data_IF_381404420369
#
_entry.id   IF_381404420369
#
_cell.length_a   1.000
_cell.length_b   1.000
_cell.length_c   1.000
_cell.angle_alpha   90.00
_cell.angle_beta   90.00
_cell.angle_gamma   90.00
#
_symmetry.space_group_name_H-M   'P 1'
#
loop_
_entity.id
_entity.type
_entity.pdbx_description
1 polymer ?
#
# COMPACT_ATOMS: atom_id res chain seq x y z
N UNK A 1 -4.99 -5.81 -32.45
CA UNK A 1 -3.17 -4.93 -32.46
C UNK A 1 -2.99 -4.15 -31.36
N UNK A 2 -2.32 -3.75 -30.79
CA UNK A 2 -1.95 -2.78 -29.69
C UNK A 2 -1.35 -1.73 -30.30
N UNK A 3 -1.96 -0.44 -30.35
CA UNK A 3 -1.09 1.04 -30.82
C UNK A 3 -0.09 1.44 -30.01
N UNK A 4 0.67 1.20 -30.70
CA UNK A 4 2.28 1.82 -29.81
C UNK A 4 2.83 2.98 -30.17
N UNK A 5 2.17 4.36 -29.81
CA UNK A 5 3.46 5.48 -29.80
C UNK A 5 4.39 5.60 -28.81
N UNK A 6 5.93 5.69 -29.65
CA UNK A 6 6.80 5.73 -28.96
C UNK A 6 7.78 7.49 -29.06
N UNK A 7 8.11 8.39 -28.35
CA UNK A 7 8.98 9.78 -28.39
C UNK A 7 9.81 9.42 -27.80
N UNK A 8 11.13 9.78 -28.65
CA UNK A 8 12.05 9.57 -28.21
C UNK A 8 12.72 10.45 -28.42
N UNK A 9 13.49 11.36 -27.50
CA UNK A 9 14.29 12.93 -28.34
C UNK A 9 14.72 13.52 -26.48
N UNK A 10 15.00 14.62 -26.55
CA UNK A 10 15.90 15.58 -25.59
C UNK A 10 14.54 16.32 -25.34
N UNK A 11 14.73 16.61 -23.63
CA UNK A 11 14.20 17.35 -23.63
C UNK A 11 15.06 18.48 -21.96
N UNK A 12 15.41 19.91 -22.28
CA UNK A 12 15.99 20.44 -21.35
C UNK A 12 17.63 19.97 -21.43
N UNK A 13 17.60 18.95 -22.04
CA UNK A 13 19.38 18.57 -22.20
C UNK A 13 19.23 17.26 -21.82
N UNK A 14 18.37 16.48 -21.55
CA UNK A 14 18.10 15.32 -20.57
C UNK A 14 17.97 14.05 -22.00
N UNK A 15 18.40 13.43 -22.34
CA UNK A 15 17.95 12.07 -23.58
C UNK A 15 16.92 11.44 -22.46
N UNK A 16 15.18 11.38 -23.25
CA UNK A 16 13.92 10.49 -22.67
C UNK A 16 13.36 9.90 -23.55
N UNK A 17 12.56 8.96 -23.36
CA UNK A 17 11.66 7.98 -23.95
C UNK A 17 9.98 8.27 -23.45
N UNK A 18 9.41 8.57 -24.16
CA UNK A 18 8.25 8.97 -23.86
C UNK A 18 7.37 7.95 -24.32
N UNK A 19 6.32 7.23 -24.16
CA UNK A 19 5.85 6.01 -24.35
C UNK A 19 4.37 6.08 -24.10
N UNK A 20 2.85 5.96 -25.18
CA UNK A 20 1.66 5.87 -24.96
C UNK A 20 0.91 4.66 -25.41
N UNK A 21 1.09 3.05 -24.75
CA UNK A 21 -0.08 1.85 -25.08
C UNK A 21 -1.22 1.51 -24.98
N UNK A 22 -1.83 2.01 -26.09
CA UNK A 22 -3.16 1.25 -26.37
C UNK A 22 -3.32 -0.41 -26.26
N UNK A 23 -3.71 -0.30 -24.74
CA UNK A 23 -4.00 -2.16 -24.46
C UNK A 23 -5.58 -2.07 -24.92
N UNK A 24 -6.14 -3.64 -24.83
CA UNK A 24 -7.39 -4.13 -24.48
C UNK A 24 -8.13 -3.22 -23.46
N UNK A 25 -7.37 -3.10 -22.11
CA UNK A 25 -8.31 -2.84 -20.53
C UNK A 25 -7.70 -1.01 -20.91
N UNK A 26 -7.34 -0.40 -21.73
CA UNK A 26 -7.23 1.08 -21.39
C UNK A 26 -5.52 1.36 -22.40
N UNK A 27 -5.22 2.90 -21.49
CA UNK A 27 -3.85 2.91 -21.85
C UNK A 27 -3.02 2.89 -21.11
N UNK A 28 -1.63 2.46 -21.84
CA UNK A 28 -0.25 2.67 -20.65
C UNK A 28 0.45 3.56 -21.09
N UNK A 29 1.19 4.19 -20.19
CA UNK A 29 2.21 5.17 -20.17
C UNK A 29 3.38 4.85 -19.66
N UNK A 30 4.54 5.23 -20.34
CA UNK A 30 5.96 4.94 -19.49
C UNK A 30 6.78 6.39 -19.94
N UNK A 31 7.41 6.78 -19.02
CA UNK A 31 8.88 7.49 -18.73
C UNK A 31 10.13 6.85 -18.52
N UNK A 32 11.33 6.88 -19.78
CA UNK A 32 12.01 6.05 -19.26
C UNK A 32 12.99 7.35 -19.32
N UNK A 33 14.03 7.15 -19.02
CA UNK A 33 15.59 8.06 -18.67
C UNK A 33 16.29 7.19 -19.68
N UNK A 34 16.98 8.19 -20.71
CA UNK A 34 17.82 7.64 -21.60
C UNK A 34 19.89 7.48 -21.41
N UNK A 35 19.68 8.34 -20.31
CA UNK A 35 21.27 8.65 -20.08
C UNK A 35 22.07 8.95 -21.28
N UNK A 36 21.17 9.71 -22.09
CA UNK A 36 22.06 10.78 -23.36
C UNK A 36 21.61 12.27 -23.20
N UNK A 37 22.20 13.06 -23.65
CA UNK A 37 22.29 14.29 -23.39
C UNK A 37 23.25 15.10 -22.49
N UNK A 38 23.71 16.31 -21.91
CA UNK A 38 24.35 16.68 -21.03
C UNK A 38 23.62 17.03 -20.24
N UNK A 39 22.33 16.72 -20.09
CA UNK A 39 21.48 16.90 -18.45
C UNK A 39 21.26 15.47 -18.03
N UNK A 40 20.44 15.07 -16.78
CA UNK A 40 20.18 14.34 -16.01
C UNK A 40 18.49 14.26 -16.30
N UNK A 41 17.93 13.45 -16.01
CA UNK A 41 16.36 13.32 -15.88
C UNK A 41 16.17 13.20 -14.42
N UNK A 42 15.84 14.39 -13.19
CA UNK A 42 15.69 14.15 -11.80
C UNK A 42 14.42 13.28 -11.72
N UNK A 43 13.43 14.19 -11.96
CA UNK A 43 11.77 13.89 -12.15
C UNK A 43 11.12 14.08 -12.88
N UNK A 44 9.72 13.40 -13.33
CA UNK A 44 8.91 13.59 -14.54
C UNK A 44 7.48 13.78 -14.30
N UNK A 45 6.43 14.68 -14.93
CA UNK A 45 5.42 14.58 -14.90
C UNK A 45 4.30 13.84 -16.44
N UNK A 46 4.36 13.16 -16.43
CA UNK A 46 3.74 12.26 -17.22
C UNK A 46 2.82 11.17 -17.31
N UNK A 47 1.70 11.05 -17.29
CA UNK A 47 1.36 11.85 -18.65
C UNK A 47 0.88 13.17 -18.91
N UNK A 48 0.83 13.66 -17.61
CA UNK A 48 0.66 15.09 -17.33
C UNK A 48 -0.64 15.11 -16.37
N UNK A 49 -1.80 16.22 -16.51
CA UNK A 49 -2.49 16.48 -16.00
C UNK A 49 -4.12 15.31 -16.17
N UNK A 50 -4.55 14.67 -15.44
CA UNK A 50 -6.11 14.55 -15.90
C UNK A 50 -7.59 15.36 -15.19
N UNK A 51 -8.14 15.72 -16.30
CA UNK A 51 -9.12 16.76 -16.15
C UNK A 51 -10.52 15.88 -16.23
N UNK A 52 -11.60 16.06 -15.47
CA UNK A 52 -12.83 15.53 -15.09
C UNK A 52 -13.58 16.25 -15.24
N UNK A 53 -14.88 17.01 -15.48
CA UNK A 53 -15.59 17.83 -15.66
C UNK A 53 -17.00 17.40 -15.73
N UNK A 54 -17.95 17.98 -14.40
CA UNK A 54 -19.32 17.25 -14.25
C UNK A 54 -19.29 18.01 -12.98
N UNK A 55 -20.85 17.64 -12.59
CA UNK A 55 -21.34 18.14 -11.13
C UNK A 55 -21.24 17.51 -9.91
N UNK A 56 -21.31 15.85 -10.29
CA UNK A 56 -20.89 15.04 -9.45
C UNK A 56 -19.59 14.68 -9.66
N UNK A 57 -18.20 14.56 -8.91
CA UNK A 57 -17.49 13.91 -8.72
C UNK A 57 -16.97 13.45 -7.22
N UNK A 58 -15.90 12.32 -7.63
CA UNK A 58 -15.31 11.42 -6.83
C UNK A 58 -14.07 11.27 -7.25
N UNK A 59 -13.33 10.85 -5.78
CA UNK A 59 -11.86 10.65 -5.95
C UNK A 59 -11.83 9.02 -4.95
N UNK A 60 -11.29 7.77 -5.01
CA UNK A 60 -11.43 6.72 -4.19
C UNK A 60 -9.28 6.05 -4.53
N UNK A 61 -8.84 6.25 -3.58
CA UNK A 61 -7.32 5.79 -3.22
C UNK A 61 -7.12 5.09 -2.05
N UNK A 62 -6.23 4.27 -2.65
CA UNK A 62 -5.55 3.46 -1.36
C UNK A 62 -4.84 4.54 -0.55
N UNK A 63 -5.69 4.75 0.82
CA UNK A 63 -4.33 5.62 1.28
C UNK A 63 -3.65 5.12 2.47
N UNK A 64 -2.96 5.35 3.80
CA UNK A 64 -2.09 4.79 4.56
C UNK A 64 -2.88 3.35 4.88
N UNK A 65 -4.23 2.88 5.28
CA UNK A 65 -5.12 2.18 6.19
C UNK A 65 -6.13 1.62 4.70
N UNK A 66 -7.20 1.47 4.91
CA UNK A 66 -8.38 0.89 4.22
C UNK A 66 -8.30 1.68 2.66
N UNK A 67 -8.02 2.78 2.65
CA UNK A 67 -8.86 3.42 1.46
C UNK A 67 -9.46 4.69 1.83
N UNK A 68 -9.58 5.79 1.29
CA UNK A 68 -10.32 6.68 1.48
C UNK A 68 -11.30 7.32 -0.01
N UNK A 69 -12.32 8.21 0.05
CA UNK A 69 -13.09 8.74 -1.00
C UNK A 69 -13.68 10.03 -0.75
N UNK A 70 -13.19 10.86 -1.44
CA UNK A 70 -13.70 12.12 -1.41
C UNK A 70 -15.24 12.18 -2.25
N UNK A 71 -15.51 12.97 -2.15
CA UNK A 71 -16.87 13.74 -2.64
C UNK A 71 -16.91 14.83 -3.15
N UNK A 72 -17.10 15.37 -3.99
CA UNK A 72 -17.23 17.02 -4.19
C UNK A 72 -18.41 17.72 -3.48
N UNK A 73 -18.28 18.13 -2.60
CA UNK A 73 -19.25 19.82 -1.72
C UNK A 73 -19.73 21.14 -2.18
N UNK A 74 -18.52 21.43 -3.52
CA UNK A 74 -19.08 22.52 -3.78
C UNK A 74 -17.72 23.27 -3.49
N UNK A 75 -16.92 23.08 -2.62
CA UNK A 75 -15.86 23.94 -1.80
C UNK A 75 -14.66 23.25 -2.76
N UNK A 76 -13.36 24.35 -2.46
CA UNK A 76 -11.99 23.88 -3.38
C UNK A 76 -11.64 22.76 -2.44
N UNK A 77 -10.88 21.74 -2.74
CA UNK A 77 -10.37 20.41 -2.03
C UNK A 77 -9.22 20.27 -2.91
N UNK A 78 -8.35 19.66 -2.23
CA UNK A 78 -6.81 18.91 -2.31
C UNK A 78 -6.48 18.01 -1.44
N UNK A 79 -5.95 17.11 -2.18
CA UNK A 79 -5.59 15.83 -1.51
C UNK A 79 -4.06 15.44 -2.56
N UNK A 80 -3.35 14.52 -1.35
CA UNK A 80 -2.18 14.27 -2.45
C UNK A 80 -1.80 12.84 -1.49
N UNK A 81 -1.29 11.96 -1.95
CA UNK A 81 -0.90 10.43 -1.58
C UNK A 81 0.63 10.11 -2.23
N UNK A 82 1.56 9.47 -1.74
CA UNK A 82 2.83 8.92 -1.75
C UNK A 82 3.01 7.49 -1.55
N UNK A 83 3.37 6.93 -2.61
CA UNK A 83 2.72 5.41 -2.69
C UNK A 83 3.70 4.36 -1.72
N UNK A 84 5.03 5.00 -1.36
CA UNK A 84 5.01 4.26 -0.35
C UNK A 84 4.38 5.08 1.19
N UNK A 85 3.34 5.35 1.55
CA UNK A 85 2.87 5.30 2.64
C UNK A 85 0.87 4.48 1.79
N UNK A 86 0.66 3.90 0.81
CA UNK A 86 -0.32 3.23 0.51
C UNK A 86 -0.32 1.63 0.80
N UNK A 87 -1.74 1.48 1.38
CA UNK A 87 -1.76 -0.52 1.38
C UNK A 87 -2.00 -0.58 -0.45
N UNK A 88 -2.09 -0.03 -1.37
CA UNK A 88 -2.50 -0.55 -2.60
C UNK A 88 -1.65 0.57 -3.20
N UNK A 89 -1.31 0.36 -5.08
CA UNK A 89 -1.03 1.08 -6.11
C UNK A 89 -2.17 1.67 -6.79
N UNK A 90 -3.28 2.13 -6.54
CA UNK A 90 -4.40 2.39 -7.55
C UNK A 90 -5.13 3.87 -6.83
N UNK A 91 -5.30 4.70 -7.70
CA UNK A 91 -6.60 5.28 -7.56
C UNK A 91 -7.70 5.38 -8.05
N UNK A 92 -8.57 5.99 -8.24
CA UNK A 92 -10.16 6.20 -9.30
C UNK A 92 -10.83 7.44 -9.36
N UNK A 93 -10.76 8.03 -10.29
CA UNK A 93 -12.04 8.99 -10.55
C UNK A 93 -13.12 8.40 -11.12
N UNK A 94 -14.09 9.35 -10.39
CA UNK A 94 -16.01 9.16 -10.98
C UNK A 94 -16.19 10.30 -11.07
N UNK A 95 -16.93 10.60 -12.59
CA UNK A 95 -17.71 12.18 -12.87
C UNK A 95 -18.96 11.36 -13.21
N UNK A 96 -19.92 11.58 -12.58
CA UNK A 96 -21.54 10.76 -13.15
C UNK A 96 -21.36 9.24 -13.12
N UNK A 97 -21.56 9.16 -14.61
CA UNK A 97 -21.26 7.38 -14.95
C UNK A 97 -20.00 6.99 -15.42
N UNK A 98 -19.21 8.02 -15.39
CA UNK A 98 -17.73 7.53 -15.76
C UNK A 98 -16.52 7.38 -14.69
N UNK A 99 -15.91 6.14 -14.98
CA UNK A 99 -15.08 6.14 -13.98
C UNK A 99 -13.57 5.67 -14.41
N UNK A 100 -12.77 6.43 -14.02
CA UNK A 100 -11.51 6.01 -14.44
C UNK A 100 -10.76 5.24 -13.56
N UNK A 101 -10.12 4.37 -13.26
CA UNK A 101 -9.08 3.10 -12.66
C UNK A 101 -7.76 3.70 -13.44
N UNK A 102 -7.04 4.02 -12.00
CA UNK A 102 -5.25 4.33 -12.21
C UNK A 102 -4.73 3.53 -11.45
N UNK A 103 -4.04 2.95 -12.69
CA UNK A 103 -2.63 1.86 -11.53
C UNK A 103 -1.33 2.42 -11.82
N UNK A 104 -0.69 2.66 -10.81
CA UNK A 104 0.79 2.72 -10.46
C UNK A 104 1.48 1.64 -10.75
N UNK A 105 2.13 1.36 -11.94
CA UNK A 105 2.72 0.10 -12.25
C UNK A 105 4.62 -0.33 -11.08
N UNK A 106 4.61 0.86 -11.54
CA UNK A 106 6.28 1.21 -10.76
C UNK A 106 5.75 2.49 -9.87
N UNK A 107 5.36 2.06 -8.66
CA UNK A 107 4.83 2.85 -7.61
C UNK A 107 5.89 3.59 -6.51
N UNK A 108 6.96 2.92 -6.75
CA UNK A 108 8.06 3.48 -6.15
C UNK A 108 8.79 5.14 -6.63
N UNK A 109 9.08 5.46 -5.32
CA UNK A 109 9.37 7.13 -6.33
C UNK A 109 7.98 7.77 -6.60
N UNK A 110 6.82 7.81 -6.73
CA UNK A 110 5.64 7.97 -7.11
C UNK A 110 4.84 8.83 -5.98
N UNK A 111 4.69 10.04 -6.44
CA UNK A 111 3.14 10.80 -5.66
C UNK A 111 2.07 10.90 -6.69
N UNK A 112 0.60 11.05 -6.26
CA UNK A 112 -0.47 11.63 -6.59
C UNK A 112 -1.02 13.12 -6.13
N UNK A 113 -1.24 14.01 -7.46
CA UNK A 113 -2.14 14.75 -6.24
C UNK A 113 -3.38 14.94 -6.62
N UNK A 114 -4.41 15.31 -6.25
CA UNK A 114 -5.91 15.49 -6.45
C UNK A 114 -6.53 16.58 -6.29
N UNK A 115 -7.01 17.42 -7.25
CA UNK A 115 -7.63 18.80 -6.85
C UNK A 115 -9.01 18.79 -7.50
N UNK A 116 -9.99 19.20 -6.59
CA UNK A 116 -11.06 19.44 -6.81
C UNK A 116 -11.38 21.77 -6.54
N UNK A 117 -12.03 22.12 -8.01
CA UNK A 117 -12.40 23.29 -7.96
C UNK A 117 -13.24 23.96 -7.29
N UNK A 118 -14.61 23.12 -6.51
CA UNK A 118 -15.40 23.41 -6.27
C UNK A 118 -16.26 23.74 -6.93
N UNK A 119 -16.66 23.56 -8.43
CA UNK A 119 -17.79 23.73 -9.39
C UNK A 119 -17.71 22.69 -10.20
N UNK A 120 -16.70 22.64 -11.21
CA UNK A 120 -17.12 21.89 -12.36
C UNK A 120 -15.97 20.50 -12.64
N UNK A 121 -14.77 21.10 -11.95
CA UNK A 121 -13.14 20.43 -12.36
C UNK A 121 -12.80 19.58 -10.84
N UNK A 122 -12.42 18.61 -11.55
CA UNK A 122 -11.31 17.87 -11.11
C UNK A 122 -9.92 17.62 -11.41
N UNK A 123 -8.95 17.70 -11.14
CA UNK A 123 -7.94 17.36 -11.90
C UNK A 123 -6.91 16.31 -10.82
N UNK A 124 -5.95 15.43 -11.45
CA UNK A 124 -5.02 14.65 -10.94
C UNK A 124 -3.84 14.49 -11.85
N UNK A 125 -2.91 14.62 -10.91
CA UNK A 125 -1.66 14.84 -11.50
C UNK A 125 -0.38 14.07 -10.96
N UNK A 126 -0.05 12.64 -11.63
CA UNK A 126 1.09 11.83 -11.09
C UNK A 126 2.67 12.53 -11.51
N UNK A 127 3.07 12.48 -10.05
CA UNK A 127 4.49 13.45 -10.46
C UNK A 127 5.47 12.03 -9.78
N UNK A 128 7.13 11.52 -10.60
CA UNK A 128 7.39 10.88 -10.74
C UNK A 128 8.99 11.14 -9.94
N UNK A 129 9.23 11.03 -8.99
CA UNK A 129 10.40 11.12 -7.41
C UNK A 129 11.47 11.10 -8.02
N UNK A 130 12.76 11.48 -7.65
CA UNK A 130 13.97 11.03 -7.83
C UNK A 130 13.92 9.64 -7.15
N UNK A 131 14.73 8.68 -7.32
CA UNK A 131 15.57 7.47 -6.50
C UNK A 131 16.86 8.09 -6.34
N UNK A 132 17.44 8.18 -5.82
CA UNK A 132 18.78 9.21 -5.18
C UNK A 132 19.45 10.01 -5.97
N UNK A 133 18.59 10.81 -6.39
CA UNK A 133 18.36 12.13 -7.07
C UNK A 133 18.68 12.24 -8.31
N UNK A 134 18.18 10.78 -8.83
CA UNK A 134 17.72 10.93 -10.70
C UNK A 134 16.34 9.89 -10.91
N UNK A 135 15.74 10.04 -11.68
CA UNK A 135 14.94 9.01 -12.34
C UNK A 135 15.49 7.57 -12.92
N UNK A 136 16.02 7.14 -11.60
CA UNK A 136 16.92 5.77 -11.89
C UNK A 136 16.55 4.63 -12.92
N UNK A 137 14.89 4.89 -13.30
CA UNK A 137 14.29 3.41 -13.85
C UNK A 137 12.95 3.96 -14.12
N UNK A 138 12.40 3.36 -15.30
CA UNK A 138 11.08 3.28 -16.63
C UNK A 138 10.31 3.74 -15.36
N UNK A 139 9.65 4.57 -15.53
CA UNK A 139 8.40 4.42 -14.25
C UNK A 139 7.13 4.51 -15.66
N UNK A 140 5.93 3.35 -14.70
CA UNK A 140 5.05 3.20 -15.54
C UNK A 140 3.74 3.28 -15.22
N UNK A 141 2.32 4.16 -15.98
CA UNK A 141 1.00 4.28 -15.15
C UNK A 141 0.02 3.73 -16.20
N UNK A 142 -1.14 3.14 -15.92
CA UNK A 142 -2.20 2.60 -16.28
C UNK A 142 -3.71 3.31 -16.32
N UNK A 143 -3.91 3.85 -17.16
CA UNK A 143 -5.26 4.50 -17.08
C UNK A 143 -6.23 3.65 -18.04
N UNK A 144 -7.34 3.25 -16.72
CA UNK A 144 -8.40 2.07 -17.12
C UNK A 144 -9.65 2.12 -17.34
N UNK A 145 -10.41 3.05 -18.48
CA UNK A 145 -12.03 3.31 -18.23
C UNK A 145 -12.65 1.97 -17.73
N UNK A 146 -13.70 2.25 -16.90
CA UNK A 146 -14.55 1.38 -16.71
C UNK A 146 -16.25 1.21 -17.15
N UNK A 147 -16.53 0.33 -17.50
CA UNK A 147 -17.95 -0.10 -17.47
C UNK A 147 -18.60 -0.07 -16.67
N UNK A 148 -18.26 -0.25 -15.20
CA UNK A 148 -19.29 0.09 -14.12
C UNK A 148 -18.88 1.19 -13.36
N UNK A 149 -19.36 1.91 -12.93
CA UNK A 149 -19.40 3.65 -12.12
C UNK A 149 -18.78 3.14 -10.63
N UNK A 150 -18.06 4.04 -10.23
CA UNK A 150 -18.13 4.09 -8.83
C UNK A 150 -16.05 3.34 -8.39
N UNK A 151 -16.38 3.48 -6.98
CA UNK A 151 -14.89 2.85 -6.20
C UNK A 151 -14.30 1.44 -6.43
N UNK A 152 -15.97 0.89 -6.30
CA UNK A 152 -16.07 -0.76 -6.06
C UNK A 152 -15.71 -1.12 -7.18
N UNK A 153 -16.24 -0.62 -8.43
CA UNK A 153 -15.43 -0.96 -9.90
C UNK A 153 -13.67 -1.10 -10.13
N UNK A 154 -13.47 0.63 -9.32
CA UNK A 154 -11.66 0.67 -9.01
C UNK A 154 -11.21 -0.49 -8.50
N UNK A 155 -11.96 -0.53 -6.87
CA UNK A 155 -10.92 -1.55 -6.72
C UNK A 155 -11.22 -3.30 -7.20
N UNK A 156 -12.17 -3.49 -7.70
CA UNK A 156 -12.25 -4.93 -8.77
C UNK A 156 -11.28 -4.38 -9.88
N UNK A 157 -11.25 -3.72 -10.44
CA UNK A 157 -10.21 -3.57 -11.74
C UNK A 157 -8.30 -3.67 -10.92
N UNK A 158 -8.42 -3.21 -10.06
CA UNK A 158 -7.19 -3.34 -9.11
C UNK A 158 -6.88 -4.51 -8.78
N UNK A 159 -8.10 -5.64 -8.39
CA UNK A 159 -7.68 -7.10 -7.66
C UNK A 159 -7.44 -7.69 -9.31
N UNK A 160 -8.09 -7.62 -9.95
CA UNK A 160 -8.07 -8.44 -11.44
C UNK A 160 -6.75 -8.11 -11.94
N UNK A 161 -6.11 -7.15 -11.83
CA UNK A 161 -4.62 -6.62 -12.18
C UNK A 161 -3.65 -7.10 -11.34
N UNK A 162 -3.92 -7.12 -9.70
CA UNK A 162 -3.34 -7.72 -8.86
C UNK A 162 -2.89 -9.57 -9.16
N UNK A 163 -4.12 -10.26 -9.40
CA UNK A 163 -3.85 -11.58 -9.78
C UNK A 163 -3.11 -11.86 -11.01
N UNK A 164 -3.62 -10.91 -12.01
CA UNK A 164 -2.65 -11.04 -13.38
C UNK A 164 -1.14 -11.00 -13.07
N UNK A 165 -0.69 -9.94 -12.02
CA UNK A 165 0.71 -9.64 -11.80
C UNK A 165 1.78 -10.09 -10.75
N UNK A 166 0.87 -11.69 -10.20
CA UNK A 166 1.68 -12.18 -8.92
C UNK A 166 1.42 -11.65 -7.31
N UNK A 167 0.89 -10.74 -7.62
CA UNK A 167 0.71 -9.50 -6.72
C UNK A 167 -0.38 -10.48 -5.46
N UNK A 168 -1.08 -11.11 -5.92
CA UNK A 168 -2.47 -11.56 -5.21
C UNK A 168 -1.95 -12.79 -4.64
N UNK A 169 -2.70 -13.82 -3.54
CA UNK A 169 -2.55 -14.92 -2.94
C UNK A 169 -3.81 -14.94 -2.26
N UNK A 170 -4.60 -15.98 -2.55
CA UNK A 170 -5.76 -16.34 -2.17
C UNK A 170 -6.10 -16.93 -0.45
N UNK A 171 -6.86 -16.97 0.47
CA UNK A 171 -6.29 -17.57 1.38
C UNK A 171 -6.34 -19.18 1.59
N UNK A 172 -6.68 -19.68 1.14
CA UNK A 172 -6.50 -21.08 0.45
C UNK A 172 -5.12 -21.52 -0.21
N UNK A 173 -4.66 -20.76 -0.75
CA UNK A 173 -3.08 -21.08 -1.35
C UNK A 173 -2.05 -20.92 -0.04
N UNK A 174 -2.67 -19.78 0.93
CA UNK A 174 -1.68 -19.63 2.30
C UNK A 174 -2.05 -20.85 3.33
N UNK A 175 -3.39 -21.16 3.52
CA UNK A 175 -3.14 -22.13 3.79
C UNK A 175 -2.75 -23.89 4.10
N UNK A 176 -2.72 -23.77 2.54
CA UNK A 176 -1.90 -25.04 1.77
C UNK A 176 -0.46 -25.10 2.14
N UNK A 177 -0.19 -23.83 2.02
CA UNK A 177 1.46 -23.72 2.39
C UNK A 177 1.78 -23.80 3.95
N UNK A 178 0.87 -23.29 4.77
CA UNK A 178 0.94 -23.20 6.19
C UNK A 178 -0.19 -23.32 6.88
N UNK A 179 -0.84 -25.37 7.35
CA UNK A 179 -2.02 -24.83 7.83
C UNK A 179 -2.57 -24.26 9.02
N UNK A 180 -1.34 -23.61 9.65
CA UNK A 180 -1.85 -23.14 10.78
C UNK A 180 -2.11 -20.97 10.80
N UNK A 181 -1.92 -21.29 9.10
CA UNK A 181 -2.79 -19.62 8.74
C UNK A 181 -4.39 -20.13 9.08
N UNK A 182 -4.89 -21.31 8.67
CA UNK A 182 -6.38 -21.11 9.18
C UNK A 182 -6.71 -21.01 10.69
N UNK A 183 -5.64 -21.31 11.62
CA UNK A 183 -6.14 -20.86 12.81
C UNK A 183 -6.60 -19.27 13.06
N UNK A 184 -6.10 -18.76 12.21
CA UNK A 184 -6.34 -17.04 11.94
C UNK A 184 -7.75 -17.02 11.91
N UNK A 185 -8.49 -17.78 11.24
CA UNK A 185 -9.93 -17.67 10.97
C UNK A 185 -11.02 -17.50 11.96
N UNK A 186 -11.51 -16.53 12.37
CA UNK A 186 -12.45 -16.34 13.52
C UNK A 186 -11.60 -16.12 14.40
N UNK A 187 -9.99 -15.79 14.34
CA UNK A 187 -9.15 -15.73 15.89
C UNK A 187 -9.86 -14.38 16.46
N UNK A 188 -9.77 -14.25 17.73
CA UNK A 188 -9.26 -12.67 18.13
C UNK A 188 -7.90 -12.62 18.01
N UNK A 189 -7.14 -11.30 18.23
CA UNK A 189 -6.30 -10.64 18.13
C UNK A 189 -6.27 -9.97 19.99
N UNK A 190 -4.65 -10.49 21.09
CA UNK A 190 -4.42 -9.47 21.64
C UNK A 190 -3.30 -9.29 21.80
N UNK A 191 -2.93 -8.11 22.09
CA UNK A 191 -1.36 -7.76 22.36
C UNK A 191 -1.15 -7.64 23.72
N UNK A 192 -0.01 -8.51 24.15
CA UNK A 192 0.72 -8.54 25.33
C UNK A 192 1.60 -7.81 26.00
N UNK A 193 1.07 -5.89 25.09
CA UNK A 193 1.91 -5.32 25.18
C UNK A 193 3.52 -5.11 24.66
N UNK A 194 4.41 -4.04 25.05
CA UNK A 194 5.69 -4.06 23.95
C UNK A 194 6.46 -4.39 25.38
N UNK A 195 6.04 -3.79 26.56
CA UNK A 195 7.08 -3.60 27.92
C UNK A 195 6.59 -4.43 28.52
N UNK A 196 7.58 -4.89 29.56
CA UNK A 196 7.16 -5.83 31.12
C UNK A 196 6.42 -4.84 31.49
N UNK A 197 5.29 -5.61 32.04
CA UNK A 197 4.41 -5.30 33.48
C UNK A 197 4.50 -6.10 34.23
N UNK A 198 4.62 -5.88 35.49
CA UNK A 198 4.46 -6.84 36.56
C UNK A 198 3.20 -7.26 37.16
N UNK A 199 2.52 -6.80 36.92
CA UNK A 199 1.00 -6.89 36.97
C UNK A 199 0.56 -8.00 35.59
N UNK A 200 0.91 -8.01 34.65
CA UNK A 200 0.58 -8.27 33.59
C UNK A 200 0.52 -10.37 33.75
N UNK A 201 -0.23 -10.83 33.89
CA UNK A 201 -0.48 -12.25 33.71
C UNK A 201 -1.24 -12.42 32.36
N UNK A 202 -0.48 -12.69 31.16
CA UNK A 202 -1.25 -13.01 29.96
C UNK A 202 -1.62 -14.46 29.82
N UNK A 203 -0.95 -15.40 30.34
CA UNK A 203 -1.71 -16.88 30.87
C UNK A 203 -2.77 -17.03 31.30
N UNK A 204 -2.74 -16.33 32.35
CA UNK A 204 -4.47 -16.56 33.07
C UNK A 204 -5.68 -15.62 32.16
N UNK A 205 -5.34 -14.76 31.27
CA UNK A 205 -5.86 -14.16 30.75
C UNK A 205 -6.44 -14.34 29.21
N UNK A 206 -5.34 -15.43 29.00
CA UNK A 206 -6.06 -16.40 27.68
C UNK A 206 -6.82 -17.89 28.16
N UNK A 207 -5.97 -18.16 29.05
CA UNK A 207 -7.51 -19.15 30.13
C UNK A 207 -8.60 -18.47 30.19
N UNK A 208 -8.83 -17.40 30.87
CA UNK A 208 -10.13 -17.10 30.76
C UNK A 208 -10.80 -16.93 29.66
N UNK A 209 -10.03 -16.35 28.57
CA UNK A 209 -10.53 -15.90 26.94
C UNK A 209 -11.46 -17.55 26.58
N UNK A 210 -10.49 -19.02 27.05
CA UNK A 210 -10.45 -19.98 26.41
C UNK A 210 -12.03 -20.15 27.31
N UNK A 211 -12.29 -20.25 28.84
CA UNK A 211 -13.29 -20.57 29.16
C UNK A 211 -14.23 -19.57 29.10
N UNK A 212 -14.22 -18.15 28.63
CA UNK A 212 -15.74 -17.42 27.73
C UNK A 212 -15.96 -18.00 26.32
N UNK A 213 -15.20 -19.46 25.65
CA UNK A 213 -15.53 -19.75 24.56
C UNK A 213 -15.06 -19.35 23.46
N UNK A 214 -13.96 -18.71 23.60
CA UNK A 214 -12.92 -18.54 22.57
C UNK A 214 -11.81 -19.82 22.29
N UNK A 215 -12.32 -19.82 21.14
CA UNK A 215 -11.32 -21.11 21.04
C UNK A 215 -10.15 -21.30 19.98
N UNK A 216 -10.25 -20.24 19.23
CA UNK A 216 -9.19 -19.43 18.39
C UNK A 216 -8.88 -18.10 18.74
N UNK A 217 -7.27 -17.56 18.78
CA UNK A 217 -6.46 -16.61 19.27
C UNK A 217 -5.50 -16.41 18.63
N UNK A 218 -5.06 -15.16 18.54
CA UNK A 218 -3.45 -15.02 18.54
C UNK A 218 -3.01 -13.87 19.51
N UNK A 219 -1.99 -14.01 20.21
CA UNK A 219 -1.40 -13.30 20.93
C UNK A 219 0.17 -12.60 20.61
N UNK A 220 -0.43 -11.28 20.45
CA UNK A 220 1.13 -10.72 19.41
C UNK A 220 1.53 -10.11 20.69
N UNK A 221 3.25 -10.11 20.57
CA UNK A 221 4.38 -9.50 21.42
C UNK A 221 4.30 -10.35 22.93
N UNK A 222 4.48 -11.36 22.95
CA UNK A 222 4.32 -11.92 24.11
C UNK A 222 5.92 -11.92 24.63
N UNK A 223 6.88 -11.78 23.73
CA UNK A 223 8.35 -11.77 23.59
C UNK A 223 8.62 -10.70 22.98
N UNK A 224 9.78 -10.00 22.67
CA UNK A 224 10.30 -8.93 21.61
C UNK A 224 11.68 -9.57 21.92
N UNK A 225 11.96 -10.19 20.21
CA UNK A 225 13.42 -10.37 19.67
C UNK A 225 14.25 -9.00 19.94
N UNK A 226 15.40 -9.38 20.35
CA UNK A 226 16.52 -7.86 20.62
C UNK A 226 17.73 -8.80 19.34
N UNK A 227 18.33 -8.36 18.56
CA UNK A 227 19.51 -8.32 17.61
C UNK A 227 21.22 -7.78 18.71
N UNK A 228 21.20 -9.02 19.44
CA UNK A 228 22.48 -8.63 20.48
C UNK A 228 22.34 -7.90 21.54
N UNK A 229 23.00 -7.91 22.67
CA UNK A 229 22.87 -7.00 24.17
C UNK A 229 22.85 -5.45 23.99
N UNK A 230 23.38 -4.79 22.59
CA UNK A 230 23.33 -3.78 22.96
C UNK A 230 22.44 -2.82 22.05
N UNK A 231 20.99 -3.73 21.92
CA UNK A 231 19.84 -3.09 21.96
C UNK A 231 19.14 -2.35 23.30
N UNK A 232 19.14 -1.48 23.36
CA UNK A 232 18.12 -0.28 24.22
C UNK A 232 17.12 0.03 24.26
N UNK A 233 16.25 -0.74 25.36
CA UNK A 233 15.03 0.07 24.64
C UNK A 233 14.85 0.90 25.80
N UNK A 234 13.69 1.94 26.27
CA UNK A 234 13.30 2.84 26.75
C UNK A 234 12.41 2.14 28.14
N UNK A 235 12.39 0.87 27.82
CA UNK A 235 11.55 0.05 29.10
C UNK A 235 11.68 -1.47 28.76
N UNK A 236 12.06 -2.19 30.19
CA UNK A 236 11.60 -3.86 29.93
C UNK A 236 11.11 -3.97 29.17
N UNK A 237 11.59 -5.12 28.23
CA UNK A 237 10.90 -5.26 26.96
C UNK A 237 9.99 -6.93 27.79
N UNK A 238 9.05 -7.16 27.11
CA UNK A 238 7.88 -7.90 27.67
C UNK A 238 8.90 -9.61 27.60
N UNK A 239 8.35 -10.32 28.55
CA UNK A 239 9.04 -11.23 29.18
C UNK A 239 8.37 -12.80 29.44
N UNK A 240 7.72 -12.76 28.37
CA UNK A 240 6.72 -14.17 28.83
C UNK A 240 7.25 -15.55 28.35
N UNK A 241 7.32 -16.44 29.64
CA UNK A 241 8.42 -17.45 29.53
C UNK A 241 7.68 -18.23 28.73
N UNK A 242 8.71 -19.27 28.10
CA UNK A 242 8.82 -20.35 27.12
C UNK A 242 7.22 -21.47 27.61
N UNK A 243 7.47 -21.75 28.18
CA UNK A 243 6.20 -22.25 29.60
C UNK A 243 5.20 -21.64 29.26
N UNK A 244 4.95 -20.63 29.74
CA UNK A 244 3.64 -19.74 29.59
C UNK A 244 3.19 -19.94 28.36
N UNK A 245 4.33 -19.78 27.05
CA UNK A 245 3.82 -19.77 25.81
C UNK A 245 3.50 -21.02 25.51
N UNK A 246 3.75 -21.98 25.81
CA UNK A 246 3.45 -23.56 25.20
C UNK A 246 1.62 -23.84 25.33
N UNK A 247 1.98 -23.37 27.07
CA UNK A 247 0.77 -23.37 27.54
C UNK A 247 -0.44 -22.64 27.08
N UNK A 248 -0.19 -21.26 26.30
CA UNK A 248 -1.25 -20.97 25.48
C UNK A 248 -1.62 -21.29 23.84
N UNK A 249 -0.60 -21.87 23.56
CA UNK A 249 -0.36 -22.46 22.29
C UNK A 249 -1.44 -23.71 22.68
N UNK A 250 -1.61 -24.50 24.00
CA UNK A 250 -1.81 -26.06 23.62
C UNK A 250 -2.98 -25.53 24.39
N UNK A 251 -3.72 -24.31 24.58
CA UNK A 251 -4.73 -23.47 24.27
C UNK A 251 -5.86 -23.45 23.19
N UNK A 252 -4.83 -23.45 21.79
CA UNK A 252 -5.21 -23.64 20.65
C UNK A 252 -4.97 -22.29 19.83
N UNK A 253 -4.02 -21.19 21.19
CA UNK A 253 -3.72 -19.73 20.37
C UNK A 253 -2.50 -19.79 19.47
N UNK A 254 -2.34 -19.24 18.61
CA UNK A 254 -1.38 -18.56 18.40
C UNK A 254 -0.46 -17.70 18.90
N UNK A 255 1.04 -17.57 19.00
CA UNK A 255 1.87 -16.62 19.89
C UNK A 255 2.62 -16.33 18.73
N UNK A 256 3.18 -14.69 18.57
CA UNK A 256 3.89 -14.54 17.66
C UNK A 256 5.27 -13.36 18.67
N UNK A 257 6.30 -13.28 18.61
CA UNK A 257 6.63 -12.34 19.32
C UNK A 257 6.82 -11.15 18.57
N UNK A 258 7.46 -9.95 19.11
CA UNK A 258 7.50 -8.79 18.28
C UNK A 258 9.22 -8.95 17.92
N UNK A 259 9.14 -8.60 16.66
CA UNK A 259 10.86 -7.88 15.78
C UNK A 259 10.48 -6.76 15.10
N UNK A 260 11.46 -5.90 15.51
CA UNK A 260 12.47 -4.71 14.79
C UNK A 260 13.04 -5.16 14.30
N UNK A 261 13.35 -5.08 12.54
CA UNK A 261 14.44 -5.17 11.86
C UNK A 261 14.94 -3.67 10.93
N UNK A 262 14.13 -2.55 10.70
CA UNK A 262 14.31 -1.31 10.56
C UNK A 262 15.40 -0.54 11.48
N UNK A 263 15.32 -0.88 12.76
CA UNK A 263 16.17 -0.10 13.50
C UNK A 263 17.86 -0.57 13.80
N UNK A 264 18.44 -1.76 12.95
CA UNK A 264 19.45 -1.49 12.73
C UNK A 264 20.70 -0.83 12.69
N UNK A 265 21.02 0.02 13.71
CA UNK A 265 21.90 1.02 13.92
C UNK A 265 21.93 0.87 15.67
N UNK A 266 23.33 2.10 15.92
CA UNK A 266 23.36 2.17 17.02
C UNK A 266 21.87 2.85 17.97
N UNK A 267 20.83 2.63 18.25
CA UNK A 267 20.30 3.51 19.00
C UNK A 267 20.33 5.11 19.68
N UNK A 268 19.78 5.78 18.99
CA UNK A 268 19.93 7.05 19.42
C UNK A 268 19.59 7.21 20.53
N UNK A 269 20.66 7.46 22.08
CA UNK A 269 19.93 7.88 22.89
C UNK A 269 21.36 9.06 22.94
#
# INVERSE_FOLDING_TARGET
SATHLQWVGEVSGAGVALDAELTPGGLVFSVSPLGTGEAEVVAARWPGELRFEGDAREVSWADYHQGALFRADGKPWKGDTEWTHTAARFYGFTCGSDTLAVIVDTPFDAEATFKDDGATRMTSALTWKPSFGLLAYPRRVRFLPLAESGYVAVANAFRTYARQHGLWKSWEERVDENPDVEKLRGAFIAGAGYYYDDGADQLAAMKAMRKYGFTRGYLFSPKMLKFGDEWRSVAEANRVGDDEIRQIQDLGYLCAPFLQVEEAGPSIG
#
